data_IF_759086397312
#
_entry.id   IF_759086397312
#
_cell.length_a   1.000
_cell.length_b   1.000
_cell.length_c   1.000
_cell.angle_alpha   90.00
_cell.angle_beta   90.00
_cell.angle_gamma   90.00
#
_symmetry.space_group_name_H-M   'P 1'
#
loop_
_entity.id
_entity.type
_entity.pdbx_description
1 polymer ?
#
# COMPACT_ATOMS: atom_id res chain seq x y z
N UNK A 1 14.12 -25.25 11.93
CA UNK A 1 13.14 -23.68 11.85
C UNK A 1 12.95 -22.89 12.76
N UNK A 2 13.94 -23.05 13.78
CA UNK A 2 13.53 -21.51 14.70
C UNK A 2 14.73 -20.50 14.74
N UNK A 3 16.11 -21.10 13.89
CA UNK A 3 17.09 -20.05 14.11
C UNK A 3 17.16 -19.39 13.07
N UNK A 4 15.97 -19.45 11.90
CA UNK A 4 15.86 -18.46 10.93
C UNK A 4 14.60 -17.52 11.08
N UNK A 5 14.23 -18.00 12.08
CA UNK A 5 13.11 -16.33 12.64
C UNK A 5 14.00 -15.72 13.33
N UNK A 6 14.81 -15.78 13.78
CA UNK A 6 15.69 -15.13 14.92
C UNK A 6 15.78 -13.94 14.03
N UNK A 7 17.04 -14.39 12.65
CA UNK A 7 18.18 -13.42 11.74
C UNK A 7 17.00 -12.86 10.97
N UNK A 8 16.30 -13.56 10.76
CA UNK A 8 14.86 -12.32 9.82
C UNK A 8 14.38 -11.05 10.64
N UNK A 9 14.37 -11.76 12.03
CA UNK A 9 13.98 -10.77 13.03
C UNK A 9 14.62 -9.29 13.28
N UNK A 10 16.06 -9.40 13.33
CA UNK A 10 16.83 -8.38 13.31
C UNK A 10 17.19 -7.60 12.38
N UNK A 11 17.10 -8.32 11.08
CA UNK A 11 17.19 -7.38 9.97
C UNK A 11 15.77 -6.80 9.79
N UNK A 12 14.93 -7.12 10.64
CA UNK A 12 13.16 -6.47 10.05
C UNK A 12 13.26 -5.16 11.08
N UNK A 13 14.01 -5.23 12.58
CA UNK A 13 13.60 -4.84 13.33
C UNK A 13 14.55 -3.52 13.11
N UNK A 14 15.85 -3.81 12.55
CA UNK A 14 16.62 -2.19 11.72
C UNK A 14 16.46 -1.63 10.20
N UNK A 15 15.60 -2.81 9.62
CA UNK A 15 14.50 -1.78 8.68
C UNK A 15 12.99 -0.94 9.13
N UNK A 16 12.53 -1.75 10.19
CA UNK A 16 11.85 -0.91 11.25
C UNK A 16 11.73 0.39 11.75
N UNK A 17 12.82 0.08 12.42
CA UNK A 17 13.78 1.71 12.57
C UNK A 17 14.18 2.11 11.61
N UNK A 18 14.26 2.53 10.20
CA UNK A 18 14.83 3.25 9.65
C UNK A 18 13.76 3.18 8.64
N UNK A 19 12.61 2.59 8.52
CA UNK A 19 11.30 2.95 7.51
C UNK A 19 10.35 3.99 8.65
N UNK A 20 10.03 3.51 9.38
CA UNK A 20 9.01 4.03 10.75
C UNK A 20 10.10 5.96 10.94
N UNK A 21 11.16 5.60 11.06
CA UNK A 21 11.73 6.93 11.64
C UNK A 21 11.95 7.81 10.10
N UNK A 22 12.41 7.30 9.25
CA UNK A 22 11.82 7.95 7.57
C UNK A 22 10.29 8.16 7.17
N UNK A 23 9.50 7.70 7.27
CA UNK A 23 8.24 7.70 6.66
C UNK A 23 7.40 8.08 7.74
N UNK A 24 7.49 7.64 9.01
CA UNK A 24 6.23 8.30 10.01
C UNK A 24 6.35 10.00 9.88
N UNK A 25 7.72 10.42 10.09
CA UNK A 25 7.68 12.21 10.30
C UNK A 25 6.89 12.97 9.12
N UNK A 26 6.75 12.03 7.65
CA UNK A 26 5.67 13.26 6.94
C UNK A 26 5.06 12.51 6.63
N UNK A 27 4.53 11.34 6.58
CA UNK A 27 3.28 10.58 5.92
C UNK A 27 1.94 10.21 7.01
N UNK A 28 1.35 10.18 7.43
CA UNK A 28 -0.10 9.20 7.86
C UNK A 28 -0.74 8.36 7.11
N UNK A 29 0.35 7.74 6.23
CA UNK A 29 -0.50 7.01 5.22
C UNK A 29 0.63 5.76 5.67
N UNK A 30 -0.24 4.26 5.34
CA UNK A 30 0.15 3.55 5.68
C UNK A 30 1.35 2.68 4.73
N UNK A 31 2.59 2.45 5.10
CA UNK A 31 3.56 1.91 4.34
C UNK A 31 3.65 1.10 3.18
N UNK A 32 2.90 -0.06 3.93
CA UNK A 32 2.78 -1.06 2.96
C UNK A 32 1.63 -1.63 2.79
N UNK A 33 1.13 -2.87 1.89
CA UNK A 33 -0.31 -3.09 1.41
C UNK A 33 -0.99 -3.57 2.52
N UNK A 34 -2.17 -3.03 2.15
CA UNK A 34 -3.33 -3.33 3.71
C UNK A 34 -3.34 -4.77 3.83
N UNK A 35 -3.33 -5.43 5.42
CA UNK A 35 -3.99 -6.84 5.88
C UNK A 35 -4.77 -7.45 4.69
N UNK A 36 -5.83 -6.83 4.67
CA UNK A 36 -7.32 -6.99 3.84
C UNK A 36 -6.20 -7.68 2.52
N UNK A 37 -5.75 -6.58 2.00
CA UNK A 37 -5.55 -6.85 0.30
C UNK A 37 -4.59 -8.23 0.16
N UNK A 38 -3.37 -8.40 1.22
CA UNK A 38 -2.77 -9.69 1.95
C UNK A 38 -3.69 -10.61 1.87
N UNK A 39 -4.32 -10.60 2.70
CA UNK A 39 -5.54 -11.77 2.65
C UNK A 39 -6.18 -12.16 1.84
N UNK A 40 -6.81 -11.05 0.63
CA UNK A 40 -7.50 -11.78 -0.39
C UNK A 40 -6.88 -12.17 -1.58
N UNK A 41 -5.24 -11.64 -1.53
CA UNK A 41 -4.44 -12.48 -3.05
C UNK A 41 -3.98 -13.29 -2.31
N UNK A 42 -3.97 -14.06 -0.55
CA UNK A 42 -4.15 -15.17 0.00
C UNK A 42 -4.73 -16.22 -0.17
N UNK A 43 -5.96 -15.89 -1.00
CA UNK A 43 -7.43 -16.73 -0.95
C UNK A 43 -7.24 -17.22 -3.11
N UNK A 44 -6.48 -16.50 -3.53
CA UNK A 44 -6.41 -16.52 -4.79
C UNK A 44 -5.22 -17.81 -5.22
N UNK A 45 -6.22 -18.45 -6.57
CA UNK A 45 -5.21 -19.58 -7.13
C UNK A 45 -5.60 -19.38 -8.65
N UNK A 46 -3.49 -18.70 -8.79
CA UNK A 46 -3.55 -18.40 -10.43
C UNK A 46 -3.82 -19.89 -11.13
N UNK A 47 -3.53 -21.38 -10.58
CA UNK A 47 -3.84 -22.33 -11.65
C UNK A 47 -5.59 -22.37 -11.92
N UNK A 48 -6.60 -22.03 -11.15
CA UNK A 48 -7.44 -21.60 -11.54
C UNK A 48 -8.36 -20.59 -12.39
N UNK A 49 -7.57 -19.45 -12.21
CA UNK A 49 -8.14 -18.43 -13.56
C UNK A 49 -7.47 -18.86 -14.55
N UNK A 50 -6.33 -19.50 -14.38
CA UNK A 50 -5.66 -20.57 -16.04
C UNK A 50 -6.45 -21.13 -16.67
N UNK A 51 -7.01 -22.09 -15.76
CA UNK A 51 -8.33 -23.22 -15.99
C UNK A 51 -9.66 -21.84 -16.61
N UNK A 52 -9.73 -21.14 -15.84
CA UNK A 52 -10.89 -20.24 -16.74
C UNK A 52 -10.40 -19.23 -17.96
N UNK A 53 -9.22 -18.95 -18.20
CA UNK A 53 -9.08 -18.51 -19.58
C UNK A 53 -9.23 -19.72 -20.93
N UNK A 54 -8.40 -20.54 -20.27
CA UNK A 54 -8.71 -21.72 -21.32
C UNK A 54 -9.87 -22.15 -21.45
N UNK A 55 -10.71 -22.12 -20.63
CA UNK A 55 -12.41 -22.29 -20.93
C UNK A 55 -13.00 -21.51 -21.70
N UNK A 56 -12.83 -20.27 -21.05
CA UNK A 56 -13.43 -18.96 -22.41
C UNK A 56 -12.98 -19.26 -23.19
N UNK A 57 -11.96 -19.75 -23.78
CA UNK A 57 -10.92 -19.42 -25.33
C UNK A 57 -11.81 -20.83 -25.97
N UNK A 58 -11.86 -21.67 -25.44
CA UNK A 58 -12.69 -22.95 -25.76
C UNK A 58 -14.25 -22.71 -26.12
N UNK A 59 -14.88 -21.60 -24.81
CA UNK A 59 -16.32 -21.86 -25.50
C UNK A 59 -16.63 -20.63 -26.52
N UNK A 60 -15.65 -19.54 -26.67
CA UNK A 60 -15.73 -18.72 -27.93
C UNK A 60 -15.24 -18.95 -28.91
N UNK A 61 -14.43 -20.34 -29.07
CA UNK A 61 -14.24 -21.08 -30.39
C UNK A 61 -15.17 -22.08 -30.76
N UNK A 62 -15.63 -22.77 -29.88
CA UNK A 62 -16.50 -23.77 -29.90
C UNK A 62 -17.79 -23.48 -30.00
N UNK A 63 -18.40 -22.68 -30.23
CA UNK A 63 -19.94 -22.39 -30.04
C UNK A 63 -20.23 -22.34 -31.73
N UNK A 64 -21.23 -23.11 -32.17
CA UNK A 64 -21.27 -23.83 -33.67
C UNK A 64 -22.18 -22.16 -34.29
N UNK A 65 -23.25 -21.95 -32.86
CA UNK A 65 -24.04 -20.93 -33.07
C UNK A 65 -23.56 -19.46 -33.30
N UNK A 66 -22.75 -18.95 -32.94
CA UNK A 66 -21.69 -18.44 -33.39
C UNK A 66 -20.97 -18.10 -34.48
N UNK A 67 -20.48 -19.38 -34.51
CA UNK A 67 -19.86 -19.96 -36.26
C UNK A 67 -20.65 -19.52 -37.12
N UNK A 68 -22.33 -19.91 -37.32
CA UNK A 68 -22.94 -19.75 -38.34
C UNK A 68 -23.61 -18.40 -38.18
N UNK A 69 -23.70 -17.73 -37.10
CA UNK A 69 -24.47 -16.43 -37.21
C UNK A 69 -23.18 -15.23 -37.72
N UNK A 70 -21.58 -15.64 -37.73
CA UNK A 70 -20.89 -14.65 -38.09
C UNK A 70 -20.95 -15.03 -39.45
N UNK A 71 -20.37 -16.30 -39.70
CA UNK A 71 -20.89 -16.75 -41.51
C UNK A 71 -21.71 -15.75 -42.14
N UNK A 72 -22.81 -15.71 -41.66
CA UNK A 72 -24.07 -15.25 -42.53
C UNK A 72 -24.04 -13.84 -42.54
N UNK A 73 -23.96 -13.31 -41.39
CA UNK A 73 -23.18 -11.67 -41.18
C UNK A 73 -22.00 -11.16 -41.99
N UNK A 74 -20.49 -11.93 -42.09
CA UNK A 74 -19.48 -11.88 -42.29
C UNK A 74 -19.25 -11.24 -44.09
N UNK A 75 -20.68 -11.55 -44.52
CA UNK A 75 -20.29 -11.08 -46.07
C UNK A 75 -20.50 -10.12 -46.29
N UNK A 76 -21.50 -9.06 -44.88
CA UNK A 76 -22.47 -7.73 -45.43
C UNK A 76 -21.60 -6.87 -44.62
N UNK A 77 -20.88 -7.23 -43.00
CA UNK A 77 -20.43 -6.26 -42.26
C UNK A 77 -19.39 -6.89 -41.00
N UNK A 78 -18.43 -6.01 -41.84
CA UNK A 78 -16.97 -6.33 -41.23
C UNK A 78 -16.73 -6.19 -39.41
N UNK A 79 -17.63 -4.80 -39.14
CA UNK A 79 -17.82 -4.74 -37.79
C UNK A 79 -18.34 -5.34 -36.58
N UNK A 80 -19.21 -6.16 -37.61
CA UNK A 80 -19.70 -7.36 -36.55
C UNK A 80 -19.08 -8.76 -36.36
N UNK A 81 -18.17 -9.13 -37.58
CA UNK A 81 -17.06 -9.91 -37.27
C UNK A 81 -16.06 -9.34 -35.92
N UNK A 82 -15.53 -8.42 -36.25
CA UNK A 82 -14.50 -7.19 -35.49
C UNK A 82 -15.40 -7.38 -33.72
N UNK A 83 -16.89 -6.95 -33.73
CA UNK A 83 -17.42 -6.99 -32.41
C UNK A 83 -17.68 -8.39 -31.84
N UNK A 84 -17.54 -9.45 -32.54
CA UNK A 84 -18.15 -10.85 -31.93
C UNK A 84 -17.04 -11.81 -31.95
N UNK A 85 -15.54 -12.05 -32.63
CA UNK A 85 -15.14 -12.93 -32.63
C UNK A 85 -13.18 -11.83 -32.38
N UNK A 86 -13.41 -10.89 -33.09
CA UNK A 86 -12.14 -10.81 -32.67
C UNK A 86 -11.71 -9.72 -31.42
N UNK A 87 -12.57 -8.73 -30.81
CA UNK A 87 -12.27 -8.42 -29.62
C UNK A 87 -12.32 -9.04 -29.21
N UNK A 88 -13.29 -10.09 -28.30
CA UNK A 88 -13.11 -10.90 -27.23
C UNK A 88 -11.93 -12.06 -27.36
N UNK A 89 -11.69 -12.13 -28.65
CA UNK A 89 -10.22 -12.89 -28.77
C UNK A 89 -8.81 -12.20 -28.04
N UNK A 90 -8.66 -11.20 -28.75
CA UNK A 90 -8.05 -10.09 -28.31
C UNK A 90 -7.94 -10.05 -26.55
N UNK A 91 -8.77 -9.57 -26.20
CA UNK A 91 -9.27 -9.81 -24.84
C UNK A 91 -8.61 -10.81 -24.24
N UNK A 92 -9.31 -11.59 -24.78
CA UNK A 92 -8.69 -13.16 -23.67
C UNK A 92 -7.56 -13.37 -23.96
N UNK A 93 -6.96 -13.14 -24.77
CA UNK A 93 -5.23 -13.02 -24.91
C UNK A 93 -4.31 -12.11 -24.30
N UNK A 94 -5.13 -11.13 -24.15
CA UNK A 94 -4.44 -9.71 -23.17
C UNK A 94 -4.65 -10.16 -21.18
N UNK A 95 -5.65 -10.91 -21.07
CA UNK A 95 -5.70 -11.32 -19.87
C UNK A 95 -5.26 -12.50 -19.72
N UNK A 96 -4.89 -13.14 -20.77
CA UNK A 96 -3.64 -14.55 -20.53
C UNK A 96 -2.43 -14.23 -19.96
N UNK A 97 -1.73 -12.96 -21.11
CA UNK A 97 -0.32 -12.36 -21.01
C UNK A 97 -0.10 -11.63 -19.67
N UNK A 98 -1.60 -10.66 -19.23
CA UNK A 98 -1.46 -10.00 -18.20
C UNK A 98 -1.27 -11.40 -16.73
N UNK A 99 -2.43 -12.56 -16.60
CA UNK A 99 -2.11 -13.27 -15.70
C UNK A 99 -0.55 -14.09 -15.93
N UNK A 100 0.23 -14.51 -16.90
CA UNK A 100 1.44 -14.92 -16.82
C UNK A 100 2.59 -14.21 -16.26
N UNK A 101 2.30 -12.95 -16.47
CA UNK A 101 3.28 -11.60 -16.21
C UNK A 101 2.90 -11.59 -14.44
N UNK A 102 1.92 -11.75 -14.64
CA UNK A 102 1.58 -11.66 -12.98
C UNK A 102 2.42 -12.55 -12.00
N UNK A 103 2.23 -14.20 -12.61
CA UNK A 103 2.37 -15.27 -12.46
C UNK A 103 3.82 -15.50 -11.88
N UNK A 104 4.54 -14.76 -13.60
CA UNK A 104 5.53 -14.50 -13.02
C UNK A 104 6.39 -13.42 -11.74
N UNK A 105 5.68 -12.56 -12.09
CA UNK A 105 6.08 -11.68 -10.92
C UNK A 105 5.97 -12.02 -9.67
N UNK A 106 5.23 -13.00 -9.03
CA UNK A 106 5.24 -13.58 -8.15
C UNK A 106 6.06 -14.89 -7.79
N UNK A 107 6.51 -15.30 -8.83
CA UNK A 107 7.65 -16.55 -8.28
C UNK A 107 8.86 -15.58 -7.97
N UNK A 108 9.07 -14.43 -9.19
CA UNK A 108 10.35 -13.84 -8.78
C UNK A 108 10.54 -13.26 -7.74
N UNK A 109 8.85 -12.84 -7.20
CA UNK A 109 9.21 -12.24 -5.33
C UNK A 109 9.42 -13.59 -4.22
N UNK A 110 8.73 -14.59 -4.50
CA UNK A 110 8.50 -15.89 -3.72
C UNK A 110 10.51 -16.12 -3.65
N UNK A 111 10.99 -15.65 -5.08
CA UNK A 111 12.62 -15.82 -4.86
C UNK A 111 13.55 -15.06 -4.04
N UNK A 112 13.03 -13.52 -4.07
CA UNK A 112 13.58 -12.23 -3.63
C UNK A 112 13.56 -12.62 -2.62
N UNK A 113 12.01 -13.14 -1.66
CA UNK A 113 11.80 -13.29 -0.30
C UNK A 113 12.59 -14.86 0.39
N UNK A 114 12.92 -15.88 -0.64
CA UNK A 114 13.44 -16.79 -0.52
C UNK A 114 12.57 -17.75 0.25
N UNK A 115 11.30 -17.58 -0.04
CA UNK A 115 10.31 -18.42 0.19
C UNK A 115 10.09 -19.98 -0.66
N UNK A 116 10.04 -20.76 0.08
CA UNK A 116 9.90 -22.17 -0.72
C UNK A 116 8.70 -22.62 -0.33
N UNK A 117 8.20 -23.54 -1.86
CA UNK A 117 7.02 -24.36 -1.54
C UNK A 117 6.75 -25.31 -0.44
N UNK A 118 5.72 -25.17 -0.03
CA UNK A 118 5.35 -26.83 1.48
C UNK A 118 5.51 -28.03 0.35
N UNK A 119 5.50 -29.33 1.24
CA UNK A 119 5.47 -30.14 0.97
C UNK A 119 4.24 -30.73 0.27
N UNK A 120 4.35 -31.40 -0.91
CA UNK A 120 2.93 -31.64 -2.17
C UNK A 120 2.68 -30.26 -2.85
N UNK A 121 3.17 -28.91 -2.71
CA UNK A 121 3.03 -27.87 -3.77
C UNK A 121 4.29 -28.14 -5.05
N UNK A 122 4.18 -27.66 -6.29
CA UNK A 122 4.94 -27.85 -6.89
C UNK A 122 5.56 -26.69 -6.94
N UNK A 123 4.75 -25.07 -6.95
CA UNK A 123 5.36 -24.26 -6.59
C UNK A 123 5.11 -23.75 -5.51
N UNK A 124 5.29 -22.40 -5.14
CA UNK A 124 5.02 -21.66 -4.25
C UNK A 124 3.68 -21.11 -4.35
N UNK A 125 2.48 -21.40 -3.44
CA UNK A 125 1.25 -20.68 -3.36
C UNK A 125 1.03 -19.66 -3.28
N UNK A 126 0.09 -18.11 -3.78
CA UNK A 126 -0.19 -17.36 -3.01
C UNK A 126 -0.77 -17.69 -1.51
N UNK A 127 -1.01 -18.66 -1.01
CA UNK A 127 -1.28 -18.78 0.12
C UNK A 127 -0.16 -18.95 0.77
N UNK A 128 0.88 -19.70 0.65
CA UNK A 128 1.98 -19.84 1.47
C UNK A 128 2.40 -18.69 1.76
N UNK A 129 2.47 -17.75 0.87
CA UNK A 129 3.20 -16.53 0.59
C UNK A 129 2.83 -15.25 1.40
N UNK A 130 1.34 -14.82 1.07
CA UNK A 130 0.63 -13.98 1.24
C UNK A 130 -0.13 -13.98 2.58
N UNK A 131 -0.11 -15.21 2.72
CA UNK A 131 -0.71 -15.19 4.92
C UNK A 131 0.54 -14.98 5.71
N UNK A 132 1.74 -14.92 5.58
CA UNK A 132 2.78 -14.35 5.93
C UNK A 132 3.28 -12.93 6.20
N UNK A 133 2.47 -12.84 5.05
CA UNK A 133 2.64 -11.61 5.02
C UNK A 133 1.05 -10.65 5.66
N UNK A 134 0.53 -11.14 5.25
CA UNK A 134 -0.81 -10.54 6.09
C UNK A 134 -0.87 -10.26 7.47
N UNK A 135 -0.45 -11.74 7.96
CA UNK A 135 0.20 -11.80 9.53
C UNK A 135 0.90 -10.48 9.86
N UNK A 136 2.06 -10.40 9.29
CA UNK A 136 2.61 -9.05 8.68
C UNK A 136 2.66 -7.73 9.08
N UNK A 137 1.73 -7.96 8.27
CA UNK A 137 1.33 -6.68 7.61
C UNK A 137 0.53 -5.95 9.05
N UNK A 138 -0.53 -6.45 9.68
CA UNK A 138 -1.49 -6.60 10.52
C UNK A 138 -0.74 -6.17 12.11
N UNK A 139 -0.13 -6.95 12.25
CA UNK A 139 0.94 -6.32 13.55
C UNK A 139 1.42 -4.98 13.49
N UNK A 140 2.25 -5.22 12.03
CA UNK A 140 2.89 -3.74 11.57
C UNK A 140 1.79 -2.71 11.96
N UNK A 141 0.46 -2.84 11.05
CA UNK A 141 -0.33 -1.74 11.12
C UNK A 141 -0.75 -1.07 12.52
N UNK A 142 -0.60 -2.06 13.49
CA UNK A 142 -1.40 -1.60 14.90
C UNK A 142 -0.45 -1.04 15.44
N UNK A 143 1.22 -1.50 15.46
CA UNK A 143 2.18 -0.77 16.11
C UNK A 143 2.56 0.76 15.43
N UNK A 144 1.90 0.92 13.60
CA UNK A 144 2.22 1.56 13.00
C UNK A 144 1.11 2.87 13.78
N UNK A 145 -0.27 2.30 13.89
CA UNK A 145 -0.94 3.10 14.57
C UNK A 145 -0.75 3.94 16.16
N UNK A 146 0.19 3.06 16.85
CA UNK A 146 0.24 3.73 17.46
C UNK A 146 1.47 4.62 17.99
N UNK A 147 2.32 4.52 16.89
CA UNK A 147 3.46 5.00 17.24
C UNK A 147 2.79 6.51 16.05
N UNK A 148 1.99 6.72 15.29
CA UNK A 148 1.58 7.63 14.43
C UNK A 148 0.55 8.76 15.56
N UNK A 149 -0.18 7.84 16.46
CA UNK A 149 -0.75 8.82 17.66
C UNK A 149 0.20 9.36 18.69
N UNK A 150 1.25 8.44 18.92
CA UNK A 150 1.94 9.51 19.73
C UNK A 150 2.73 10.58 19.61
N UNK A 151 2.88 10.52 18.06
CA UNK A 151 4.20 11.70 17.32
C UNK A 151 3.12 12.23 17.31
N UNK A 152 1.60 12.53 16.79
CA UNK A 152 0.76 13.17 16.76
C UNK A 152 0.83 14.36 18.65
N UNK A 153 0.57 12.95 19.36
CA UNK A 153 0.67 13.87 20.79
C UNK A 153 1.82 14.72 21.06
N UNK A 154 2.64 14.42 20.61
CA UNK A 154 4.44 15.02 20.84
C UNK A 154 4.24 16.22 20.19
N UNK A 155 3.76 16.28 18.91
CA UNK A 155 3.45 17.49 18.06
C UNK A 155 2.99 18.73 19.29
N UNK A 156 1.55 18.26 19.43
CA UNK A 156 0.25 18.87 19.84
C UNK A 156 1.13 19.45 21.00
N UNK A 157 1.89 18.89 22.19
CA UNK A 157 2.11 19.67 23.38
C UNK A 157 3.19 20.00 22.74
N UNK A 158 4.20 19.69 21.67
CA UNK A 158 5.23 20.88 21.51
C UNK A 158 4.95 22.38 20.79
N UNK A 159 3.61 22.39 20.39
CA UNK A 159 2.90 23.60 19.88
C UNK A 159 1.99 24.37 20.97
N UNK A 160 1.61 23.41 21.89
CA UNK A 160 1.01 24.25 23.04
C UNK A 160 2.21 24.82 23.97
N UNK A 161 3.36 24.16 24.49
CA UNK A 161 4.42 24.54 24.97
C UNK A 161 5.14 26.23 24.01
N UNK A 162 5.03 25.81 22.77
CA UNK A 162 5.56 26.86 22.25
C UNK A 162 4.83 28.23 21.96
N UNK A 163 3.34 27.84 22.11
CA UNK A 163 2.29 28.89 22.60
C UNK A 163 2.42 29.84 23.86
N UNK A 164 2.33 28.41 25.08
CA UNK A 164 2.77 29.44 26.10
C UNK A 164 4.20 30.10 25.98
N UNK A 165 5.26 29.78 25.93
CA UNK A 165 6.67 30.21 25.78
C UNK A 165 6.06 32.00 24.95
N UNK A 166 5.21 31.64 23.73
CA UNK A 166 4.98 33.34 23.19
C UNK A 166 4.40 34.03 24.05
N UNK A 167 3.50 33.66 24.51
CA UNK A 167 2.54 34.78 25.75
C UNK A 167 2.72 34.92 26.69
N UNK A 168 3.95 33.81 27.39
CA UNK A 168 4.73 34.37 28.36
C UNK A 168 5.82 35.79 28.18
N UNK A 169 6.57 35.53 27.10
CA UNK A 169 6.89 35.88 26.11
C UNK A 169 6.59 37.43 25.94
N UNK A 170 5.48 38.00 25.49
CA UNK A 170 4.88 39.17 25.15
C UNK A 170 4.58 40.08 26.73
N UNK A 171 4.52 38.96 27.58
CA UNK A 171 3.49 39.63 28.89
C UNK A 171 5.02 40.47 29.91
N UNK A 172 5.95 39.64 29.87
CA UNK A 172 7.08 41.08 30.35
C UNK A 172 7.81 41.76 29.49
N UNK A 173 7.25 42.76 28.36
CA UNK A 173 7.76 43.04 27.46
C UNK A 173 7.20 44.60 27.39
N UNK A 174 6.33 44.97 28.52
CA UNK A 174 5.94 46.06 28.98
C UNK A 174 6.83 46.66 29.31
N UNK A 175 7.85 47.54 28.74
CA UNK A 175 8.49 48.71 29.43
C UNK A 175 7.76 49.70 29.90
N UNK A 176 7.97 49.78 31.35
CA UNK A 176 7.58 51.35 31.90
C UNK A 176 8.36 52.36 31.55
N UNK A 177 7.54 53.08 30.58
CA UNK A 177 8.56 54.68 29.82
C UNK A 177 8.45 55.68 31.40
N UNK A 178 9.69 55.46 31.66
CA UNK A 178 10.22 56.47 33.00
C UNK A 178 9.48 57.62 33.08
N UNK A 179 8.50 58.62 33.42
CA UNK A 179 8.36 60.19 33.16
C UNK A 179 8.74 60.69 34.41
N UNK A 180 9.83 60.66 34.16
CA UNK A 180 10.83 61.93 35.29
C UNK A 180 10.13 63.53 35.09
N UNK A 181 9.46 63.10 36.10
CA UNK A 181 8.95 64.73 36.77
C UNK A 181 9.81 65.55 36.96
N UNK A 182 10.34 66.93 36.66
CA UNK A 182 10.90 67.52 37.21
C UNK A 182 10.41 69.04 37.79
N UNK A 183 10.45 68.62 39.48
CA UNK A 183 9.42 69.56 40.37
C UNK A 183 10.58 71.14 40.13
N UNK A 184 10.16 72.23 39.71
CA UNK A 184 10.26 73.65 39.94
C UNK A 184 10.65 74.36 41.14
N UNK A 185 11.30 74.11 41.42
CA UNK A 185 11.80 74.57 43.35
C UNK A 185 11.57 76.62 43.26
N UNK A 186 10.70 76.83 43.77
CA UNK A 186 10.07 78.03 43.91
C UNK A 186 11.70 78.68 44.80
N UNK A 187 11.94 79.80 44.13
CA UNK A 187 12.92 80.58 44.49
C UNK A 187 12.49 81.56 45.49
N UNK A 188 12.65 82.46 46.61
CA UNK A 188 12.26 83.51 47.03
C UNK A 188 13.29 84.59 47.43
N UNK A 189 13.44 85.41 46.91
CA UNK A 189 13.88 86.84 47.53
C UNK A 189 13.01 88.23 46.89
#
# INVERSE_FOLDING_TARGET
FSTCRTVRKVSFLTLWHTISGIMMRETCVYPIPEPHDLFQASQMKIEDFQKDVMRLRKELRGDPFTHNKIKQHAHTNTNTLNTFLIFPLLFISTLDSKLSSTHKLFLELTVAFSVKAKAGEKEVSPNTFFSVWHEFSSDFKDHWKKENKSILKERLKAAEEGFRQVKEKASYNVKPKHASGIVSSTFTL
#
